data_IF_653059777665
#
_entry.id   IF_653059777665
#
_cell.length_a   1.000
_cell.length_b   1.000
_cell.length_c   1.000
_cell.angle_alpha   90.00
_cell.angle_beta   90.00
_cell.angle_gamma   90.00
#
_symmetry.space_group_name_H-M   'P 1'
#
loop_
_entity.id
_entity.type
_entity.pdbx_description
1 polymer ?
#
# COMPACT_ATOMS: atom_id res chain seq x y z
N UNK A 1 17.68 11.95 27.70
CA UNK A 1 17.24 12.48 27.32
C UNK A 1 17.95 13.28 26.66
N UNK A 2 18.78 13.12 24.84
CA UNK A 2 19.21 13.81 23.81
C UNK A 2 18.52 15.35 24.05
N UNK A 3 19.49 16.47 23.94
CA UNK A 3 19.33 17.77 23.39
C UNK A 3 18.30 17.78 22.36
N UNK A 4 17.07 17.88 22.03
CA UNK A 4 16.43 18.49 21.23
C UNK A 4 17.37 20.21 20.14
N UNK A 5 17.68 19.71 19.24
CA UNK A 5 18.48 20.33 18.20
C UNK A 5 16.92 21.81 17.97
N UNK A 6 17.65 22.71 17.56
CA UNK A 6 16.75 24.39 17.53
C UNK A 6 15.91 24.12 16.52
N UNK A 7 16.00 23.28 15.39
CA UNK A 7 15.40 23.01 14.58
C UNK A 7 14.12 21.98 14.47
N UNK A 8 14.74 20.81 15.49
CA UNK A 8 13.40 19.89 16.18
C UNK A 8 12.81 20.68 16.88
N UNK A 9 12.40 21.43 17.85
CA UNK A 9 12.11 22.51 18.35
C UNK A 9 10.85 23.17 17.29
N UNK A 10 11.40 23.91 16.75
CA UNK A 10 10.37 24.67 15.52
C UNK A 10 9.24 23.77 14.71
N UNK A 11 10.06 22.50 14.29
CA UNK A 11 9.37 21.64 13.56
C UNK A 11 8.17 21.03 14.37
N UNK A 12 8.41 20.38 15.80
CA UNK A 12 7.58 20.20 16.57
C UNK A 12 6.42 21.32 17.05
N UNK A 13 6.95 22.50 17.27
CA UNK A 13 5.96 23.34 17.59
C UNK A 13 4.90 23.70 16.29
N UNK A 14 5.69 23.80 14.79
CA UNK A 14 4.67 24.03 13.84
C UNK A 14 3.77 22.83 13.60
N UNK A 15 4.31 21.72 13.37
CA UNK A 15 3.61 20.24 13.24
C UNK A 15 2.15 20.34 14.50
N UNK A 16 2.68 20.75 15.56
CA UNK A 16 1.29 20.70 16.87
C UNK A 16 0.29 22.03 16.24
N UNK A 17 1.00 23.08 15.61
CA UNK A 17 0.10 24.31 15.21
C UNK A 17 -0.40 23.90 14.00
N UNK A 18 -0.01 23.17 12.97
CA UNK A 18 -0.46 22.62 11.69
C UNK A 18 -1.73 21.94 12.02
N UNK A 19 -1.61 20.91 12.98
CA UNK A 19 -2.57 19.42 13.12
C UNK A 19 -3.77 20.12 14.30
N UNK A 20 -3.78 21.22 15.30
CA UNK A 20 -4.63 22.31 15.88
C UNK A 20 -5.34 23.21 15.19
N UNK A 21 -4.99 23.79 14.06
CA UNK A 21 -5.56 25.38 14.26
C UNK A 21 -5.26 25.44 12.42
N UNK A 22 -4.53 24.79 11.23
CA UNK A 22 -4.31 25.09 9.80
C UNK A 22 -5.45 23.83 8.91
N UNK A 23 -5.64 24.64 7.93
CA UNK A 23 -5.94 23.46 6.88
C UNK A 23 -5.32 23.33 5.83
N UNK A 24 -5.64 22.28 4.85
CA UNK A 24 -5.09 22.36 3.63
C UNK A 24 -5.30 23.70 2.72
N UNK A 25 -4.49 23.98 2.62
CA UNK A 25 -4.14 25.34 1.75
C UNK A 25 -3.89 26.47 2.44
N UNK A 26 -3.75 26.45 3.76
CA UNK A 26 -3.33 27.84 4.44
C UNK A 26 -2.08 28.10 4.58
N UNK A 27 -1.94 29.55 3.99
CA UNK A 27 0.10 29.76 4.32
C UNK A 27 0.36 29.68 5.60
N UNK A 28 1.42 29.16 6.04
CA UNK A 28 2.29 29.58 6.80
C UNK A 28 3.41 30.98 6.63
N UNK A 29 3.79 31.41 7.75
CA UNK A 29 4.64 32.57 8.18
C UNK A 29 6.10 32.18 6.97
N UNK A 30 6.82 32.77 6.32
CA UNK A 30 7.82 32.33 5.48
C UNK A 30 9.18 32.75 6.57
N UNK A 31 10.06 31.86 5.69
CA UNK A 31 11.54 31.47 7.21
C UNK A 31 11.76 32.62 7.55
N UNK A 32 11.60 34.42 7.05
CA UNK A 32 12.22 35.49 7.87
C UNK A 32 11.23 35.00 9.65
N UNK A 33 10.00 35.65 9.06
CA UNK A 33 8.81 35.63 10.41
C UNK A 33 9.25 34.93 11.14
N UNK A 34 9.26 33.36 10.93
CA UNK A 34 9.69 31.60 11.13
C UNK A 34 10.68 32.67 12.53
N UNK A 35 12.01 32.39 12.01
CA UNK A 35 13.51 32.73 12.29
C UNK A 35 13.35 34.34 13.13
N UNK A 36 12.31 34.96 13.17
CA UNK A 36 12.04 36.13 13.81
C UNK A 36 11.06 35.61 15.37
N UNK A 37 9.89 34.88 15.23
CA UNK A 37 9.29 34.10 16.19
C UNK A 37 10.24 33.43 16.60
N UNK A 38 10.48 32.53 16.18
CA UNK A 38 11.75 31.52 17.45
C UNK A 38 12.12 32.11 17.51
N UNK A 39 13.16 33.52 17.42
CA UNK A 39 14.64 33.66 17.95
C UNK A 39 16.30 32.45 17.55
N UNK A 40 15.38 32.44 15.96
CA UNK A 40 16.35 31.47 15.49
C UNK A 40 17.25 31.50 14.11
N UNK A 41 18.02 31.71 13.84
CA UNK A 41 18.61 31.46 12.08
C UNK A 41 17.74 31.35 11.08
N UNK A 42 17.62 32.40 9.90
CA UNK A 42 16.73 31.71 8.62
C UNK A 42 17.18 30.69 8.38
N UNK A 43 18.49 30.08 8.32
CA UNK A 43 19.14 28.83 7.97
C UNK A 43 18.67 27.76 9.24
N UNK A 44 18.61 28.21 9.84
CA UNK A 44 17.38 26.71 10.88
C UNK A 44 15.91 27.06 10.98
N UNK A 45 15.07 28.36 10.58
CA UNK A 45 13.49 28.04 10.12
C UNK A 45 13.87 27.72 8.88
N UNK A 46 14.60 27.67 7.74
CA UNK A 46 14.96 27.11 6.81
C UNK A 46 14.26 25.38 6.56
N UNK A 47 14.96 24.74 7.40
CA UNK A 47 15.68 23.19 7.73
C UNK A 47 14.41 22.65 8.48
N UNK A 48 13.81 23.78 9.18
CA UNK A 48 12.58 23.18 9.70
C UNK A 48 11.30 22.91 8.75
N UNK A 49 11.08 24.58 7.82
CA UNK A 49 10.34 24.15 6.75
C UNK A 49 10.45 22.93 6.06
N UNK A 50 11.68 22.96 5.29
CA UNK A 50 12.49 21.65 4.69
C UNK A 50 11.98 20.19 5.43
N UNK A 51 12.54 19.99 6.75
CA UNK A 51 11.42 19.05 7.53
C UNK A 51 10.20 18.69 7.48
N UNK A 52 9.15 19.67 7.76
CA UNK A 52 7.94 19.70 7.38
C UNK A 52 7.51 19.27 6.01
N UNK A 53 8.50 19.65 5.24
CA UNK A 53 8.03 19.28 3.51
C UNK A 53 8.28 17.85 3.40
N UNK A 54 9.21 17.31 3.83
CA UNK A 54 9.95 16.06 3.69
C UNK A 54 8.30 14.90 4.61
N UNK A 55 8.06 16.04 5.55
CA UNK A 55 6.56 14.68 6.67
C UNK A 55 5.39 15.05 5.21
N UNK A 56 5.38 15.50 4.22
CA UNK A 56 4.13 15.64 3.92
C UNK A 56 3.34 16.81 4.02
N UNK A 57 3.42 17.82 5.57
CA UNK A 57 2.93 18.68 5.97
C UNK A 57 3.16 19.69 5.78
N UNK A 58 3.80 20.31 4.41
CA UNK A 58 3.30 21.88 3.64
C UNK A 58 4.30 21.32 2.55
N UNK A 59 3.80 22.10 1.57
CA UNK A 59 4.71 22.26 -0.14
C UNK A 59 4.85 23.84 0.29
N UNK A 60 6.26 24.02 -0.75
CA UNK A 60 7.06 25.45 -1.10
C UNK A 60 6.36 25.68 -1.68
N UNK A 61 5.51 27.21 -1.89
CA UNK A 61 4.94 27.60 -3.05
C UNK A 61 5.69 28.92 -3.42
N UNK A 62 5.15 29.71 -4.73
CA UNK A 62 5.65 30.74 -4.92
C UNK A 62 5.21 31.94 -3.48
N UNK A 63 4.20 31.73 -2.96
CA UNK A 63 3.49 32.76 -2.00
C UNK A 63 4.02 32.20 -0.98
N UNK A 64 4.87 30.83 -0.60
CA UNK A 64 5.36 30.95 0.51
C UNK A 64 4.46 29.31 0.74
N UNK A 65 5.24 28.86 2.29
CA UNK A 65 5.16 27.24 2.87
C UNK A 65 3.74 27.36 2.54
N UNK A 66 2.31 26.44 2.01
CA UNK A 66 1.53 26.48 2.24
C UNK A 66 1.22 24.47 3.18
N UNK A 67 0.17 24.63 4.12
CA UNK A 67 -0.25 23.39 4.36
C UNK A 67 -0.66 22.43 3.44
N UNK A 68 -0.83 21.16 3.21
CA UNK A 68 -1.19 20.04 2.82
C UNK A 68 -1.75 18.97 3.62
N UNK A 69 -2.87 18.41 2.23
CA UNK A 69 -3.45 17.26 3.49
C UNK A 69 -2.25 16.26 3.36
N UNK A 70 -2.21 15.22 4.34
CA UNK A 70 -1.31 14.66 5.05
C UNK A 70 -0.92 13.83 3.33
N UNK A 71 0.35 13.72 2.57
CA UNK A 71 0.90 13.13 1.92
C UNK A 71 1.75 12.13 2.71
N UNK A 72 1.39 11.14 2.14
CA UNK A 72 1.85 9.72 2.79
C UNK A 72 2.88 9.23 1.50
N UNK A 73 2.90 9.87 0.76
CA UNK A 73 3.46 9.30 -0.49
C UNK A 73 5.15 9.66 -0.29
N UNK A 74 5.74 10.07 0.35
CA UNK A 74 7.39 10.30 0.50
C UNK A 74 7.69 9.64 1.71
N UNK A 75 7.05 9.45 2.61
CA UNK A 75 7.11 8.21 3.51
C UNK A 75 6.80 6.75 3.22
N UNK A 76 6.34 6.53 2.43
CA UNK A 76 6.14 5.70 1.51
C UNK A 76 6.80 5.11 0.49
N UNK A 77 7.14 5.65 -0.32
CA UNK A 77 8.73 5.74 -1.27
C UNK A 77 10.24 5.38 -0.02
N UNK A 78 10.15 5.65 0.89
CA UNK A 78 11.42 5.02 1.51
C UNK A 78 11.12 3.68 2.01
N UNK A 79 9.39 3.58 2.57
CA UNK A 79 9.10 2.51 3.23
C UNK A 79 8.98 1.40 2.46
N UNK A 80 9.14 1.49 0.68
CA UNK A 80 8.39 0.63 0.26
C UNK A 80 9.90 0.38 -0.68
N UNK A 81 11.29 0.73 -0.66
CA UNK A 81 12.60 0.40 -0.62
C UNK A 81 12.83 -0.52 0.40
N UNK A 82 12.76 -0.51 1.81
CA UNK A 82 12.32 -1.81 2.57
C UNK A 82 12.19 -2.73 2.30
N UNK A 83 10.63 -3.06 1.30
CA UNK A 83 10.29 -4.47 0.91
C UNK A 83 10.85 -4.57 -0.21
N UNK A 84 11.49 -4.24 -1.08
CA UNK A 84 11.54 -4.78 -2.79
C UNK A 84 12.30 -5.38 -2.65
N UNK A 85 13.06 -5.98 -1.70
CA UNK A 85 14.12 -7.03 -1.87
C UNK A 85 13.89 -8.60 -1.49
N UNK A 86 13.23 -8.93 -0.53
CA UNK A 86 13.33 -10.30 0.43
C UNK A 86 12.13 -11.03 0.11
N UNK A 87 12.01 -12.50 -1.03
CA UNK A 87 11.48 -13.56 -0.98
C UNK A 87 10.63 -13.86 0.40
N UNK A 88 11.30 -13.72 1.66
CA UNK A 88 10.55 -13.60 2.74
C UNK A 88 9.57 -12.22 3.12
N UNK A 89 9.66 -11.48 2.39
CA UNK A 89 8.87 -10.10 2.58
C UNK A 89 7.63 -10.14 1.72
N UNK A 90 7.75 -10.96 0.82
CA UNK A 90 6.48 -11.37 0.25
C UNK A 90 5.71 -12.19 0.55
N UNK A 91 5.93 -13.19 1.39
CA UNK A 91 5.06 -13.85 2.43
C UNK A 91 4.28 -12.95 3.73
N UNK A 92 5.27 -12.35 3.89
CA UNK A 92 5.05 -11.66 5.08
C UNK A 92 3.86 -10.31 4.56
N UNK A 93 3.48 -10.06 3.50
CA UNK A 93 3.31 -9.25 2.28
C UNK A 93 1.49 -9.65 2.12
N UNK A 94 1.83 -10.79 2.13
CA UNK A 94 0.66 -11.79 1.54
C UNK A 94 -0.13 -12.03 2.84
N UNK A 95 0.09 -12.70 4.13
CA UNK A 95 -0.03 -12.58 5.45
C UNK A 95 -1.20 -11.55 5.72
N UNK A 96 -0.18 -10.35 6.05
CA UNK A 96 -1.01 -9.08 5.88
C UNK A 96 -2.17 -8.54 5.54
N UNK A 97 -1.91 -9.07 3.93
CA UNK A 97 -2.80 -9.09 3.55
C UNK A 97 -4.18 -9.55 3.32
N UNK A 98 -4.21 -10.75 3.47
CA UNK A 98 -5.14 -11.95 4.38
C UNK A 98 -5.60 -11.12 5.66
N UNK A 99 -4.80 -11.24 6.85
CA UNK A 99 -5.28 -10.91 7.59
C UNK A 99 -6.22 -9.64 7.69
N UNK A 100 -5.77 -8.31 7.12
CA UNK A 100 -6.54 -6.82 6.97
C UNK A 100 -7.66 -7.38 6.09
N UNK A 101 -7.44 -7.65 4.81
CA UNK A 101 -8.98 -7.59 3.73
C UNK A 101 -9.74 -8.55 4.47
N UNK A 102 -9.54 -9.81 4.51
CA UNK A 102 -10.65 -10.44 5.43
C UNK A 102 -11.40 -10.03 6.73
N UNK A 103 -10.38 -9.68 7.41
CA UNK A 103 -11.01 -8.54 8.48
C UNK A 103 -12.00 -7.01 8.56
N UNK A 104 -11.79 -7.13 7.17
CA UNK A 104 -13.01 -5.80 7.12
C UNK A 104 -13.95 -6.67 6.16
N UNK A 105 -14.40 -7.79 5.92
CA UNK A 105 -15.22 -7.86 4.86
C UNK A 105 -16.40 -7.71 5.58
N UNK A 106 -16.85 -8.26 6.44
CA UNK A 106 -18.41 -7.91 7.36
C UNK A 106 -18.83 -6.64 7.43
N UNK A 107 -17.64 -5.33 7.33
CA UNK A 107 -18.11 -4.01 7.54
C UNK A 107 -17.70 -3.35 6.15
N UNK A 108 -17.36 -4.65 5.17
CA UNK A 108 -17.46 -3.19 3.84
C UNK A 108 -18.67 -4.80 3.05
N UNK A 109 -19.42 -5.63 3.39
CA UNK A 109 -20.68 -5.66 3.40
C UNK A 109 -21.63 -5.16 3.60
N UNK A 110 -21.19 -5.14 4.86
CA UNK A 110 -22.77 -3.84 5.59
C UNK A 110 -22.59 -2.53 4.98
N UNK A 111 -21.82 -1.89 4.18
CA UNK A 111 -21.50 -0.77 3.43
C UNK A 111 -21.80 -0.97 2.08
N UNK A 112 -21.91 -2.37 1.47
CA UNK A 112 -22.20 -1.95 0.28
C UNK A 112 -23.08 -1.71 -0.73
N UNK A 113 -23.22 -1.21 -1.65
CA UNK A 113 -24.55 -1.30 -2.49
C UNK A 113 -24.25 -1.25 -3.98
N UNK A 114 -25.00 -1.06 -4.95
CA UNK A 114 -25.16 -1.36 -5.97
C UNK A 114 -23.90 -0.68 -7.22
N UNK A 115 -23.81 0.10 -6.74
CA UNK A 115 -22.35 1.25 -7.55
C UNK A 115 -21.59 0.78 -6.65
N UNK A 116 -21.12 -0.04 -5.76
CA UNK A 116 -19.57 -1.17 -5.43
C UNK A 116 -19.63 -2.03 -5.94
N UNK A 117 -21.03 -3.02 -6.28
CA UNK A 117 -20.72 -4.30 -7.61
C UNK A 117 -20.41 -3.85 -8.52
N UNK A 118 -20.95 -3.04 -9.50
CA UNK A 118 -20.76 -2.30 -10.78
C UNK A 118 -19.02 -1.77 -10.55
N UNK A 119 -18.57 -0.91 -9.66
CA UNK A 119 -17.19 -0.56 -9.26
C UNK A 119 -16.28 -2.23 -9.63
N UNK A 120 -16.86 -2.88 -8.80
CA UNK A 120 -15.77 -4.32 -8.54
C UNK A 120 -15.82 -4.92 -9.90
N UNK A 121 -17.09 -5.28 -10.85
CA UNK A 121 -17.18 -5.59 -12.26
C UNK A 121 -16.48 -5.04 -13.17
N UNK A 122 -16.40 -3.94 -12.87
CA UNK A 122 -15.55 -3.50 -14.20
C UNK A 122 -13.84 -3.33 -13.66
N UNK A 123 -13.53 -3.24 -12.16
CA UNK A 123 -12.29 -3.47 -12.29
C UNK A 123 -12.03 -4.86 -12.20
N UNK A 124 -12.77 -6.17 -12.83
CA UNK A 124 -12.47 -7.42 -13.04
C UNK A 124 -12.29 -7.45 -14.68
N UNK A 125 -13.68 -6.85 -15.26
CA UNK A 125 -13.59 -6.41 -17.22
C UNK A 125 -11.63 -5.58 -17.14
N UNK A 126 -11.14 -5.07 -16.46
CA UNK A 126 -9.94 -4.50 -16.48
C UNK A 126 -8.81 -5.87 -16.25
N UNK A 127 -9.23 -6.73 -15.06
CA UNK A 127 -8.26 -7.49 -14.78
C UNK A 127 -8.52 -8.46 -16.17
N UNK A 128 -9.41 -9.07 -16.84
CA UNK A 128 -9.39 -10.02 -17.66
C UNK A 128 -9.27 -8.83 -19.38
N UNK A 129 -9.11 -8.11 -19.49
CA UNK A 129 -8.35 -7.33 -20.60
C UNK A 129 -6.69 -6.59 -20.28
N UNK A 130 -6.37 -7.53 -19.48
CA UNK A 130 -4.79 -6.71 -19.29
C UNK A 130 -3.67 -7.51 -20.34
N UNK A 131 -3.10 -6.76 -20.05
CA UNK A 131 -1.89 -7.55 -21.42
C UNK A 131 -0.17 -7.80 -21.15
N UNK A 132 -0.48 -7.36 -19.80
CA UNK A 132 0.96 -7.54 -18.71
C UNK A 132 0.71 -8.08 -17.43
N UNK A 133 1.43 -8.89 -16.95
CA UNK A 133 1.76 -9.29 -15.50
C UNK A 133 1.30 -7.75 -14.82
N UNK A 134 2.32 -6.87 -14.70
CA UNK A 134 1.83 -5.39 -14.18
C UNK A 134 0.91 -5.07 -13.88
N UNK A 135 -0.18 -5.25 -15.40
CA UNK A 135 -1.74 -4.56 -15.71
C UNK A 135 -2.57 -5.19 -14.92
N UNK A 136 -2.07 -6.46 -14.80
CA UNK A 136 -3.34 -7.12 -13.85
C UNK A 136 -3.11 -7.32 -12.57
N UNK A 137 -2.00 -7.13 -12.31
CA UNK A 137 -1.48 -6.69 -10.58
C UNK A 137 -1.69 -5.26 -9.96
N UNK A 138 -2.04 -4.65 -11.03
CA UNK A 138 -2.23 -3.02 -10.47
C UNK A 138 -4.02 -3.27 -10.59
N UNK A 139 -4.83 -3.79 -11.60
CA UNK A 139 -6.19 -4.04 -11.25
C UNK A 139 -6.49 -4.67 -10.16
N UNK A 140 -5.76 -5.62 -10.08
CA UNK A 140 -5.64 -7.25 -8.70
C UNK A 140 -6.00 -6.47 -7.47
N UNK A 141 -4.88 -5.32 -7.42
CA UNK A 141 -4.50 -4.32 -6.05
C UNK A 141 -5.94 -3.54 -6.05
N UNK A 142 -5.90 -2.85 -7.24
CA UNK A 142 -7.77 -1.86 -7.45
C UNK A 142 -8.73 -2.85 -6.76
N UNK A 143 -9.06 -3.97 -7.09
CA UNK A 143 -9.96 -5.16 -6.65
C UNK A 143 -10.14 -4.74 -5.09
N UNK A 144 -8.63 -5.55 -4.23
CA UNK A 144 -8.95 -5.28 -3.53
C UNK A 144 -9.35 -4.38 -1.95
N UNK A 145 -8.20 -2.94 -2.85
CA UNK A 145 -8.48 -1.85 -2.21
C UNK A 145 -9.95 -1.31 -2.16
N UNK A 146 -10.13 -1.75 -3.35
CA UNK A 146 -12.25 -1.16 -3.58
C UNK A 146 -12.57 -1.85 -2.20
N UNK A 147 -12.36 -2.94 -2.05
CA UNK A 147 -13.40 -3.68 -0.73
C UNK A 147 -12.68 -3.25 0.65
N UNK A 148 -11.35 -2.77 0.61
CA UNK A 148 -10.58 -2.24 1.80
C UNK A 148 -11.56 -0.91 1.97
N UNK A 149 -11.90 -0.07 1.37
CA UNK A 149 -12.38 1.21 1.32
C UNK A 149 -14.30 1.17 1.29
N UNK A 150 -14.81 0.17 1.14
CA UNK A 150 -16.33 -0.61 1.22
C UNK A 150 -16.44 -0.22 2.97
N UNK A 151 -15.38 -1.10 4.09
CA UNK A 151 -15.44 -1.11 4.61
C UNK A 151 -15.40 0.38 5.88
N UNK A 152 -15.60 1.73 5.11
CA UNK A 152 -15.79 2.82 5.73
C UNK A 152 -14.63 3.19 6.44
N UNK A 153 -13.70 2.48 6.84
CA UNK A 153 -12.23 2.96 8.03
C UNK A 153 -11.03 3.21 7.32
N UNK A 154 -11.26 4.92 7.47
CA UNK A 154 -10.31 5.84 6.73
C UNK A 154 -8.88 5.29 7.09
N UNK A 155 -8.52 5.15 8.12
CA UNK A 155 -7.45 4.74 8.57
C UNK A 155 -6.53 3.74 8.02
N UNK A 156 -7.74 2.58 7.98
CA UNK A 156 -7.13 1.18 7.03
C UNK A 156 -7.13 1.35 5.58
N UNK A 157 -7.90 2.23 5.29
CA UNK A 157 -7.96 2.39 3.72
C UNK A 157 -6.36 3.33 3.03
N UNK A 158 -5.96 3.94 4.23
CA UNK A 158 -5.04 5.06 4.01
C UNK A 158 -3.74 4.02 4.40
N UNK A 159 -3.62 3.33 5.15
CA UNK A 159 -2.77 2.54 5.41
C UNK A 159 -2.96 1.19 4.40
N UNK A 160 -3.42 0.70 3.26
CA UNK A 160 -3.71 -0.02 2.04
C UNK A 160 -3.30 0.64 1.31
N UNK A 161 -3.19 2.01 1.23
CA UNK A 161 -3.34 2.73 0.21
C UNK A 161 -1.79 3.14 -0.38
N UNK A 162 -0.92 2.82 0.78
CA UNK A 162 0.65 3.43 1.10
C UNK A 162 1.22 1.86 1.12
N UNK A 163 0.36 0.79 1.20
CA UNK A 163 1.21 -0.47 0.43
C UNK A 163 0.78 -0.92 -0.77
N UNK A 164 0.32 0.24 -1.60
CA UNK A 164 0.05 -0.41 -2.66
C UNK A 164 1.50 -0.80 -3.94
N UNK A 165 2.54 -0.15 -3.57
CA UNK A 165 3.32 -0.51 -4.28
C UNK A 165 4.42 -1.85 -4.20
N UNK A 166 4.43 -2.21 -2.80
CA UNK A 166 5.22 -3.26 -2.25
C UNK A 166 4.43 -4.62 -2.40
N UNK A 167 2.60 -4.45 -2.30
CA UNK A 167 1.67 -5.16 -2.83
C UNK A 167 1.60 -5.55 -3.83
N UNK A 168 1.93 -4.92 -5.34
CA UNK A 168 1.89 -4.49 -7.07
C UNK A 168 3.10 -5.38 -7.17
N UNK A 169 4.40 -5.19 -6.30
CA UNK A 169 5.35 -5.67 -6.63
C UNK A 169 5.24 -7.19 -6.29
N UNK A 170 4.62 -7.58 -5.26
CA UNK A 170 4.86 -8.79 -4.67
C UNK A 170 3.77 -10.05 -5.66
N UNK A 171 2.91 -9.61 -5.87
CA UNK A 171 1.88 -9.71 -7.04
C UNK A 171 2.21 -9.77 -8.22
N UNK A 172 3.35 -9.20 -8.56
CA UNK A 172 4.22 -9.59 -10.25
C UNK A 172 5.25 -10.58 -9.93
N UNK A 173 5.37 -11.05 -8.76
CA UNK A 173 6.52 -12.25 -8.57
C UNK A 173 5.48 -13.35 -8.58
N UNK A 174 4.06 -13.37 -8.45
CA UNK A 174 3.60 -14.73 -8.22
C UNK A 174 2.74 -14.78 -9.46
N UNK A 175 2.94 -14.17 -10.36
CA UNK A 175 2.12 -13.91 -11.53
C UNK A 175 3.23 -14.00 -12.98
N UNK A 176 4.02 -14.73 -12.84
CA UNK A 176 5.46 -14.83 -13.74
C UNK A 176 4.78 -15.31 -15.14
N UNK A 177 3.72 -15.43 -15.24
CA UNK A 177 3.19 -16.58 -16.34
C UNK A 177 2.00 -15.66 -16.90
N UNK A 178 2.21 -14.97 -18.04
CA UNK A 178 0.86 -14.26 -18.61
C UNK A 178 -0.27 -15.50 -18.93
N UNK A 179 -1.13 -15.97 -18.16
CA UNK A 179 -1.95 -16.68 -17.91
C UNK A 179 -2.76 -16.10 -17.45
N UNK A 180 -3.98 -16.00 -18.02
CA UNK A 180 -5.60 -15.49 -17.20
C UNK A 180 -5.59 -16.63 -16.50
N UNK A 181 -5.25 -17.03 -14.81
CA UNK A 181 -5.34 -17.46 -13.87
C UNK A 181 -7.00 -17.13 -13.42
N UNK A 182 -7.74 -18.44 -14.16
CA UNK A 182 -8.99 -18.84 -14.43
C UNK A 182 -9.16 -19.04 -13.33
N UNK A 183 -8.36 -19.35 -12.03
CA UNK A 183 -8.87 -20.27 -11.00
C UNK A 183 -8.80 -19.09 -9.88
N UNK A 184 -8.05 -18.00 -9.93
CA UNK A 184 -7.95 -16.56 -9.15
C UNK A 184 -9.34 -15.47 -9.72
N UNK A 185 -9.16 -15.36 -11.34
CA UNK A 185 -10.51 -15.07 -11.93
C UNK A 185 -12.21 -15.70 -11.07
N UNK A 186 -11.86 -16.90 -11.26
CA UNK A 186 -13.42 -17.36 -10.54
C UNK A 186 -13.52 -17.19 -8.98
N UNK A 187 -12.20 -16.88 -8.25
CA UNK A 187 -12.61 -16.60 -6.91
C UNK A 187 -12.95 -14.95 -6.75
N UNK A 188 -12.43 -14.00 -7.41
CA UNK A 188 -12.73 -12.30 -7.23
C UNK A 188 -14.44 -12.58 -7.83
N UNK A 189 -14.63 -13.33 -9.17
CA UNK A 189 -16.04 -13.41 -9.13
C UNK A 189 -17.12 -13.89 -8.37
N UNK A 190 -16.62 -14.99 -7.83
CA UNK A 190 -17.58 -15.54 -6.77
C UNK A 190 -17.66 -14.24 -5.46
N UNK A 191 -16.53 -13.21 -5.26
CA UNK A 191 -16.47 -12.08 -4.16
C UNK A 191 -17.91 -11.45 -4.15
N UNK A 192 -17.41 -11.16 -5.67
CA UNK A 192 -18.83 -9.30 -6.16
C UNK A 192 -20.10 -10.12 -6.39
N UNK A 193 -20.14 -11.65 -6.41
CA UNK A 193 -21.15 -12.16 -5.97
C UNK A 193 -22.12 -12.61 -5.06
N UNK A 194 -21.16 -12.53 -3.93
CA UNK A 194 -21.47 -12.95 -2.74
C UNK A 194 -21.90 -11.31 -2.15
N UNK A 195 -21.33 -10.45 -2.31
CA UNK A 195 -21.25 -9.06 -2.02
C UNK A 195 -23.03 -8.36 -2.86
N UNK A 196 -22.91 -8.95 -4.26
CA UNK A 196 -24.29 -8.63 -4.88
C UNK A 196 -25.14 -9.35 -4.19
N UNK A 197 -25.27 -10.42 -3.42
CA UNK A 197 -26.18 -11.17 -2.64
C UNK A 197 -26.25 -11.20 -1.21
N UNK A 198 -25.08 -10.04 -0.47
CA UNK A 198 -25.08 -9.80 0.74
C UNK A 198 -24.74 -11.30 1.83
N UNK A 199 -23.87 -11.91 0.99
CA UNK A 199 -23.81 -13.22 1.51
C UNK A 199 -22.05 -13.31 2.21
N UNK A 200 -22.40 -12.62 3.50
CA UNK A 200 -21.17 -12.91 4.25
C UNK A 200 -20.37 -14.34 4.36
N UNK A 201 -21.24 -15.46 4.56
CA UNK A 201 -20.27 -16.77 4.93
C UNK A 201 -19.62 -17.03 2.90
N UNK A 202 -20.35 -16.83 1.93
CA UNK A 202 -20.18 -16.85 0.73
C UNK A 202 -18.72 -15.94 0.29
N UNK A 203 -19.07 -14.80 0.96
CA UNK A 203 -17.93 -13.82 0.69
C UNK A 203 -16.29 -14.25 1.46
N UNK A 204 -16.58 -14.62 2.55
CA UNK A 204 -15.39 -14.94 3.51
C UNK A 204 -15.19 -16.38 2.90
N UNK A 205 -15.65 -17.48 2.72
CA UNK A 205 -15.76 -18.31 1.88
C UNK A 205 -14.33 -18.03 0.37
N UNK A 206 -14.76 -17.39 -0.50
CA UNK A 206 -14.35 -17.22 -1.31
C UNK A 206 -13.21 -16.53 -1.52
N UNK A 207 -13.12 -15.14 -0.59
CA UNK A 207 -12.05 -14.82 -0.33
C UNK A 207 -10.87 -16.11 0.45
N UNK A 208 -11.32 -17.04 0.98
CA UNK A 208 -9.88 -17.76 1.89
C UNK A 208 -9.40 -18.69 0.67
N UNK A 209 -10.53 -19.35 -0.61
CA UNK A 209 -10.26 -20.07 -1.15
C UNK A 209 -8.97 -18.93 -2.27
N UNK A 210 -9.68 -17.70 -2.33
CA UNK A 210 -8.32 -16.53 -3.03
C UNK A 210 -6.84 -16.68 -2.63
N UNK A 211 -7.23 -16.39 -1.17
CA UNK A 211 -6.02 -16.36 -0.59
C UNK A 211 -5.26 -17.28 -0.84
N UNK A 212 -5.55 -18.96 -0.33
CA UNK A 212 -5.10 -20.16 0.01
C UNK A 212 -4.33 -20.32 -1.81
N UNK A 213 -4.84 -20.28 -2.68
CA UNK A 213 -4.79 -19.97 -3.74
C UNK A 213 -3.45 -18.81 -3.99
N UNK A 214 -3.48 -17.80 -3.63
CA UNK A 214 -2.15 -16.81 -4.12
C UNK A 214 -1.14 -17.63 -2.90
N UNK A 215 -1.13 -17.73 -2.09
CA UNK A 215 -0.17 -18.64 -1.33
C UNK A 215 0.39 -19.89 -1.81
N UNK A 216 0.03 -20.48 -2.69
CA UNK A 216 0.58 -21.89 -3.13
C UNK A 216 1.26 -21.33 -4.60
N UNK A 217 0.55 -20.52 -5.25
CA UNK A 217 1.46 -19.49 -6.90
C UNK A 217 2.74 -19.39 -5.75
N UNK A 218 2.64 -18.05 -5.00
CA UNK A 218 3.85 -17.93 -4.69
C UNK A 218 4.82 -18.97 -3.34
N UNK A 219 4.59 -20.04 -3.17
CA UNK A 219 5.30 -20.58 -2.79
C UNK A 219 6.17 -21.38 -4.01
N UNK A 220 5.34 -21.99 -4.75
CA UNK A 220 5.92 -22.56 -6.20
C UNK A 220 6.95 -21.85 -6.53
N UNK A 221 6.55 -20.54 -7.00
CA UNK A 221 7.23 -19.14 -7.47
C UNK A 221 8.44 -19.16 -6.58
N UNK A 222 8.65 -18.97 -5.24
CA UNK A 222 9.51 -19.04 -4.27
C UNK A 222 10.37 -20.19 -4.68
N UNK A 223 10.27 -21.51 -4.28
CA UNK A 223 10.95 -22.48 -4.66
C UNK A 223 11.50 -23.01 -5.95
N UNK A 224 11.16 -22.66 -7.23
CA UNK A 224 11.64 -22.22 -8.74
C UNK A 224 12.66 -21.88 -8.36
N UNK A 225 12.95 -20.31 -8.29
CA UNK A 225 13.18 -19.30 -8.02
C UNK A 225 14.91 -19.56 -7.19
N UNK A 226 14.70 -20.62 -6.02
CA UNK A 226 15.40 -21.05 -5.36
C UNK A 226 16.36 -22.14 -5.98
N UNK A 227 15.50 -22.85 -6.24
CA UNK A 227 16.49 -24.01 -7.75
C UNK A 227 17.06 -23.68 -8.32
N UNK A 228 16.55 -22.49 -8.65
CA UNK A 228 17.17 -21.69 -10.02
C UNK A 228 18.98 -21.04 -9.37
N UNK A 229 18.61 -20.18 -8.08
CA UNK A 229 20.19 -20.09 -7.55
C UNK A 229 20.90 -20.79 -6.88
N UNK A 230 19.99 -22.02 -7.23
CA UNK A 230 21.67 -23.57 -6.35
C UNK A 230 21.55 -24.64 -7.66
N UNK A 231 21.94 -24.40 -8.70
CA UNK A 231 22.22 -25.45 -9.73
C UNK A 231 22.86 -26.82 -9.32
N UNK A 232 23.55 -26.47 -8.43
CA UNK A 232 25.31 -27.64 -8.03
C UNK A 232 24.79 -28.34 -7.06
N UNK A 233 23.84 -28.89 -6.58
CA UNK A 233 23.43 -29.96 -5.79
C UNK A 233 22.87 -31.44 -6.09
N UNK A 234 22.13 -31.23 -6.97
CA UNK A 234 21.42 -32.47 -7.90
C UNK A 234 22.78 -33.31 -9.02
N UNK A 235 23.86 -33.20 -9.20
CA UNK A 235 24.84 -33.52 -9.86
C UNK A 235 25.84 -34.76 -9.74
N UNK A 236 25.67 -35.50 -8.29
CA UNK A 236 27.23 -35.91 -7.86
C UNK A 236 26.16 -37.16 -7.25
N UNK A 237 25.69 -37.87 -7.83
CA UNK A 237 25.03 -39.36 -7.44
C UNK A 237 25.13 -40.57 -8.63
N UNK A 238 26.29 -40.70 -8.80
CA UNK A 238 25.66 -42.04 -9.97
C UNK A 238 27.35 -42.34 -10.34
N UNK A 239 28.15 -42.93 -10.27
CA UNK A 239 29.26 -43.88 -10.75
C UNK A 239 30.55 -43.80 -9.95
N UNK A 240 29.96 -45.17 -9.20
CA UNK A 240 31.66 -45.99 -8.90
C UNK A 240 31.51 -47.39 -9.13
N UNK A 241 31.71 -48.27 -9.66
CA UNK A 241 31.56 -49.43 -10.40
C UNK A 241 32.69 -50.11 -9.40
#
# INVERSE_FOLDING_TARGET
MGRTTAVQSVVDTLRAEITASHRPGDLLANERALAERFGVGRNTAREALVTLQVYGLIRITRRGPMVTEPDFDAVFSIFSHYFASDLRTCRDLLDMRTMLETGVLPAALANAGPDDVAALTAILDRMDAALTVRENAVADHAFHARIVQMAGNTVIARLYAVMRDPIIFYMEIGKNVPRHDAASMGNHRRMVEAIGRQDLAGLTEAAAAHYAYSRAVLEETLSREAAARNPTQNGSGGQQT
#
